data_IF_535328182045
#
_entry.id   IF_535328182045
#
_cell.length_a   1.000
_cell.length_b   1.000
_cell.length_c   1.000
_cell.angle_alpha   90.00
_cell.angle_beta   90.00
_cell.angle_gamma   90.00
#
_symmetry.space_group_name_H-M   'P 1'
#
loop_
_entity.id
_entity.type
_entity.pdbx_description
1 polymer ?
#
# COMPACT_ATOMS: atom_id res chain seq x y z
N UNK A 1 6.36 -7.98 -33.45
CA UNK A 1 6.82 -7.02 -32.39
C UNK A 1 5.78 -7.21 -31.22
N UNK A 2 6.61 -7.77 -30.14
CA UNK A 2 5.71 -7.79 -28.90
C UNK A 2 5.75 -6.34 -28.47
N UNK A 3 4.86 -6.06 -27.90
CA UNK A 3 4.50 -4.80 -27.08
C UNK A 3 4.95 -4.52 -26.63
N UNK A 4 5.53 -3.77 -25.48
CA UNK A 4 5.84 -2.91 -24.38
C UNK A 4 5.30 -4.00 -22.79
N UNK A 5 5.58 -4.46 -21.75
CA UNK A 5 4.44 -4.17 -20.87
C UNK A 5 4.15 -3.36 -19.92
N UNK A 6 3.48 -2.18 -20.11
CA UNK A 6 3.15 -1.57 -19.26
C UNK A 6 1.84 -0.99 -19.06
N UNK A 7 1.16 -2.43 -18.93
CA UNK A 7 -0.51 -2.27 -18.58
C UNK A 7 -1.00 -2.34 -16.99
N UNK A 8 -0.89 -1.91 -16.28
CA UNK A 8 -1.65 -1.82 -14.87
C UNK A 8 -3.11 -2.18 -15.26
N UNK A 9 -4.00 -3.57 -15.79
CA UNK A 9 -4.91 -3.85 -15.68
C UNK A 9 -6.14 -3.63 -14.58
N UNK A 10 -6.81 -2.75 -14.25
CA UNK A 10 -7.43 -2.72 -13.23
C UNK A 10 -8.89 -3.17 -13.69
N UNK A 11 -8.45 -4.55 -13.25
CA UNK A 11 -10.13 -5.15 -13.57
C UNK A 11 -11.47 -4.53 -12.65
N UNK A 12 -12.22 -3.32 -13.90
CA UNK A 12 -13.30 -3.58 -14.05
C UNK A 12 -13.77 -2.87 -15.00
N UNK A 13 -14.12 -3.45 -15.97
CA UNK A 13 -14.49 -2.99 -17.70
C UNK A 13 -15.02 -1.61 -17.44
N UNK A 14 -14.52 -0.65 -18.15
CA UNK A 14 -14.87 0.20 -19.15
C UNK A 14 -13.41 0.95 -19.60
N UNK A 15 -13.67 1.30 -20.98
CA UNK A 15 -12.22 1.02 -22.18
C UNK A 15 -12.07 2.67 -22.20
N UNK A 16 -11.22 3.05 -20.98
CA UNK A 16 -10.20 4.76 -21.16
C UNK A 16 -8.97 4.18 -20.41
N UNK A 17 -8.36 3.68 -21.55
CA UNK A 17 -6.78 3.53 -21.37
C UNK A 17 -6.51 5.12 -21.56
N UNK A 18 -6.55 5.52 -20.07
CA UNK A 18 -6.05 7.08 -19.93
C UNK A 18 -4.58 6.56 -19.08
N UNK A 19 -3.40 6.36 -20.31
CA UNK A 19 -1.87 6.51 -19.94
C UNK A 19 -1.69 7.20 -18.21
N UNK A 20 -1.73 6.91 -17.20
CA UNK A 20 -1.51 7.20 -16.25
C UNK A 20 0.01 7.38 -16.06
N UNK A 21 0.82 8.15 -15.84
CA UNK A 21 2.01 8.55 -15.48
C UNK A 21 2.82 8.13 -14.07
N UNK A 22 3.19 7.41 -14.10
CA UNK A 22 4.20 6.54 -12.58
C UNK A 22 4.77 7.39 -12.04
N UNK A 23 4.04 8.40 -11.30
CA UNK A 23 4.44 9.44 -9.95
C UNK A 23 5.62 8.97 -9.03
N UNK A 24 5.64 7.66 -9.28
CA UNK A 24 6.60 6.59 -7.82
C UNK A 24 8.15 6.46 -7.61
N UNK A 25 8.28 7.06 -9.16
CA UNK A 25 10.09 7.01 -9.25
C UNK A 25 10.31 5.66 -9.63
N UNK A 26 9.56 4.56 -9.56
CA UNK A 26 10.35 3.41 -9.50
C UNK A 26 10.67 2.82 -10.83
N UNK A 27 11.71 1.80 -10.96
CA UNK A 27 12.04 0.99 -12.61
C UNK A 27 11.03 0.51 -12.11
N UNK A 28 10.51 0.18 -14.24
CA UNK A 28 9.82 -0.82 -14.54
C UNK A 28 10.20 -1.86 -13.93
N UNK A 29 8.92 -2.71 -14.04
CA UNK A 29 8.85 -4.34 -13.12
C UNK A 29 9.75 -4.77 -14.41
N UNK A 30 10.49 -5.97 -14.12
CA UNK A 30 11.01 -6.92 -15.00
C UNK A 30 9.53 -7.83 -15.13
N UNK A 31 9.71 -8.53 -16.23
CA UNK A 31 8.75 -9.89 -16.99
C UNK A 31 9.15 -10.85 -16.10
N UNK A 32 8.03 -11.37 -14.69
CA UNK A 32 8.34 -12.67 -14.48
C UNK A 32 8.92 -12.34 -12.81
N UNK A 33 9.23 -10.67 -12.58
CA UNK A 33 9.58 -10.38 -11.39
C UNK A 33 8.86 -10.32 -10.31
N UNK A 34 9.82 -9.81 -9.05
CA UNK A 34 8.48 -10.81 -7.95
C UNK A 34 7.33 -9.41 -7.86
N UNK A 35 6.00 -9.60 -8.05
CA UNK A 35 4.55 -9.37 -7.27
C UNK A 35 4.94 -8.20 -5.56
N UNK A 36 4.79 -9.40 -4.82
CA UNK A 36 5.02 -9.30 -3.93
C UNK A 36 5.67 -9.44 -2.63
N UNK A 37 6.41 -9.32 -1.81
CA UNK A 37 7.54 -9.26 -0.76
C UNK A 37 6.65 -9.78 0.31
N UNK A 38 7.20 -10.99 1.31
CA UNK A 38 6.44 -11.32 2.67
C UNK A 38 5.90 -10.30 3.41
N UNK A 39 6.75 -9.11 4.02
CA UNK A 39 6.85 -8.05 4.41
C UNK A 39 5.43 -7.41 3.93
N UNK A 40 4.61 -6.91 2.76
CA UNK A 40 3.53 -6.74 2.24
C UNK A 40 2.31 -7.54 2.56
N UNK A 41 2.82 -8.99 2.49
CA UNK A 41 1.53 -9.68 3.05
C UNK A 41 1.25 -9.63 4.33
N UNK A 42 2.20 -9.52 5.11
CA UNK A 42 2.49 -8.99 6.65
C UNK A 42 1.37 -8.10 7.21
N UNK A 43 1.96 -7.11 6.11
CA UNK A 43 1.04 -5.72 6.42
C UNK A 43 -0.62 -5.51 6.09
N UNK A 44 -0.69 -7.02 5.29
CA UNK A 44 -2.11 -6.46 4.79
C UNK A 44 -2.47 -5.98 3.17
N UNK A 45 -1.45 -6.54 2.18
CA UNK A 45 -1.60 -6.47 1.09
C UNK A 45 -2.78 -6.65 0.76
N UNK A 46 -3.83 -6.18 -0.69
CA UNK A 46 -5.17 -6.62 -1.05
C UNK A 46 -5.83 -6.44 0.44
N UNK A 47 -5.69 -5.85 1.09
CA UNK A 47 -7.24 -5.30 2.03
C UNK A 47 -7.76 -4.30 1.68
N UNK A 48 -9.37 -4.84 1.80
CA UNK A 48 -10.30 -3.83 1.14
C UNK A 48 -10.74 -4.15 -0.07
N UNK A 49 -9.72 -4.84 -0.92
CA UNK A 49 -10.00 -4.88 -2.25
C UNK A 49 -10.58 -5.98 -2.99
N UNK A 50 -11.04 -7.02 -2.05
CA UNK A 50 -12.03 -8.13 -2.36
C UNK A 50 -13.15 -8.00 -1.81
N UNK A 51 -13.71 -8.81 -2.22
CA UNK A 51 -15.51 -9.32 -1.92
C UNK A 51 -15.41 -9.92 -0.47
N UNK A 52 -15.94 -8.63 0.36
CA UNK A 52 -16.49 -9.02 1.54
C UNK A 52 -15.76 -10.37 2.50
N UNK A 53 -15.19 -10.18 3.27
CA UNK A 53 -14.48 -11.34 4.05
C UNK A 53 -13.07 -11.02 4.47
N UNK A 54 -12.52 -9.77 3.88
CA UNK A 54 -10.75 -10.03 3.91
C UNK A 54 -9.96 -9.71 5.23
N UNK A 55 -11.40 -9.08 5.43
CA UNK A 55 -11.30 -8.04 6.73
C UNK A 55 -11.70 -8.96 8.38
N UNK A 56 -12.57 -10.03 8.35
CA UNK A 56 -12.90 -10.83 8.91
C UNK A 56 -12.04 -12.31 9.14
N UNK A 57 -10.86 -12.41 8.14
CA UNK A 57 -9.80 -13.68 8.66
C UNK A 57 -8.69 -13.34 9.11
N UNK A 58 -8.63 -12.68 9.50
CA UNK A 58 -7.23 -12.67 10.03
C UNK A 58 -6.82 -12.32 11.27
N UNK A 59 -6.01 -12.77 11.85
CA UNK A 59 -6.17 -13.26 13.48
C UNK A 59 -4.99 -11.50 13.77
N UNK A 60 -6.33 -10.49 14.34
CA UNK A 60 -5.87 -8.41 14.34
C UNK A 60 -4.49 -8.64 15.43
N UNK A 61 -4.24 -9.30 16.02
CA UNK A 61 -3.13 -9.43 16.79
C UNK A 61 -1.77 -10.17 16.41
N UNK A 62 -1.93 -10.70 14.74
CA UNK A 62 -1.02 -11.32 14.24
C UNK A 62 0.02 -10.66 13.36
N UNK A 63 -0.22 -9.39 12.91
CA UNK A 63 0.56 -8.24 12.07
C UNK A 63 1.33 -7.87 12.45
N UNK A 64 1.57 -6.93 13.62
CA UNK A 64 2.50 -6.30 14.08
C UNK A 64 3.94 -7.51 14.51
N UNK A 65 3.42 -8.71 15.07
CA UNK A 65 4.79 -9.71 15.46
C UNK A 65 4.87 -10.17 14.12
N UNK A 66 4.34 -10.69 12.58
CA UNK A 66 4.56 -11.14 11.94
C UNK A 66 5.74 -10.30 11.15
N UNK A 67 5.47 -8.52 10.85
CA UNK A 67 6.26 -7.48 10.44
C UNK A 67 7.46 -7.69 11.23
N UNK A 68 7.12 -7.36 12.52
CA UNK A 68 8.28 -7.43 13.30
C UNK A 68 9.60 -8.64 12.78
N UNK A 69 9.24 -9.99 12.99
CA UNK A 69 9.78 -10.81 12.44
C UNK A 69 10.51 -10.66 11.26
N UNK A 70 9.92 -10.30 10.29
CA UNK A 70 10.04 -10.01 8.99
C UNK A 70 11.25 -9.00 8.97
N UNK A 71 11.14 -7.72 9.51
CA UNK A 71 12.23 -6.90 9.81
C UNK A 71 13.35 -6.96 10.85
N UNK A 72 12.90 -7.82 11.97
CA UNK A 72 14.10 -7.74 12.98
C UNK A 72 14.63 -9.06 13.15
N UNK A 73 14.18 -10.08 12.03
CA UNK A 73 15.05 -11.55 12.11
C UNK A 73 15.51 -11.65 10.78
N UNK A 74 14.87 -11.10 9.62
CA UNK A 74 15.27 -12.10 8.35
C UNK A 74 15.72 -10.80 7.71
N UNK A 75 15.77 -9.17 8.14
CA UNK A 75 16.21 -8.36 7.80
C UNK A 75 15.25 -7.72 6.23
N UNK A 76 14.02 -8.31 6.16
CA UNK A 76 13.53 -7.34 5.34
C UNK A 76 13.12 -5.91 5.32
N UNK A 77 13.41 -5.17 4.11
CA UNK A 77 13.11 -3.71 3.80
C UNK A 77 11.97 -3.45 4.24
N UNK A 78 11.62 -1.88 5.63
CA UNK A 78 10.46 -1.37 5.83
C UNK A 78 9.88 -0.92 4.80
N UNK A 79 10.65 -0.54 3.37
CA UNK A 79 10.51 0.36 2.54
C UNK A 79 10.27 -0.41 1.14
N UNK A 80 10.41 -1.57 1.64
CA UNK A 80 10.42 -2.79 0.11
C UNK A 80 9.21 -2.19 -0.41
N UNK A 81 9.13 -1.79 -2.14
CA UNK A 81 7.86 -1.59 -3.00
C UNK A 81 7.27 -2.60 -3.12
N UNK A 82 5.79 -3.31 -3.56
CA UNK A 82 5.19 -4.17 -4.54
C UNK A 82 5.35 -3.45 -5.57
N UNK A 83 4.63 -4.41 -6.58
CA UNK A 83 4.51 -4.40 -8.42
C UNK A 83 3.43 -2.69 -8.46
N UNK A 84 2.99 -2.70 -7.50
CA UNK A 84 2.16 -1.40 -7.79
C UNK A 84 2.62 0.01 -7.03
N UNK A 85 3.95 -0.52 -6.38
CA UNK A 85 4.92 0.74 -5.46
C UNK A 85 3.95 0.78 -4.35
N UNK A 86 3.16 -0.17 -3.56
CA UNK A 86 2.78 -0.02 -2.02
C UNK A 86 4.50 -0.61 -1.45
N UNK A 87 4.06 0.61 -0.80
CA UNK A 87 5.20 0.15 0.92
C UNK A 87 4.11 -0.66 1.87
N UNK A 88 4.91 -1.26 2.61
CA UNK A 88 4.27 -1.96 3.97
C UNK A 88 3.39 -0.78 4.65
N UNK A 89 3.85 0.34 5.01
CA UNK A 89 3.42 1.33 5.27
C UNK A 89 1.89 1.89 4.52
N UNK A 90 1.69 1.82 3.20
CA UNK A 90 0.51 2.09 2.58
C UNK A 90 -0.59 0.94 3.20
N UNK A 91 0.13 -0.36 3.22
CA UNK A 91 -0.93 -1.85 3.72
C UNK A 91 -1.34 -1.16 5.16
N UNK A 92 -0.81 -1.14 5.65
CA UNK A 92 -1.04 -0.71 7.19
C UNK A 92 -1.80 0.99 7.39
N UNK A 93 -1.55 1.98 6.49
CA UNK A 93 -2.42 2.56 6.76
C UNK A 93 -4.25 2.31 5.99
N UNK A 94 -4.15 1.88 5.34
CA UNK A 94 -5.13 1.29 4.18
C UNK A 94 -6.06 0.27 5.45
N UNK A 95 -5.62 -0.05 6.33
CA UNK A 95 -6.20 -0.86 7.63
C UNK A 95 -6.55 0.27 9.14
N UNK A 96 -5.71 1.34 8.76
CA UNK A 96 -5.80 2.16 10.16
C UNK A 96 -5.21 1.40 11.35
N UNK A 97 -4.14 0.60 10.90
CA UNK A 97 -3.46 -0.15 12.21
C UNK A 97 -1.96 0.70 12.46
N UNK A 98 -2.76 1.75 13.41
CA UNK A 98 -1.97 2.75 14.30
C UNK A 98 -0.94 1.69 14.83
N UNK A 99 -0.73 0.90 15.42
CA UNK A 99 0.51 0.13 16.13
C UNK A 99 1.44 -0.14 14.78
N UNK A 100 1.11 -0.94 13.73
CA UNK A 100 1.65 -1.34 12.97
C UNK A 100 2.64 0.11 12.34
N UNK A 101 1.63 1.40 11.77
CA UNK A 101 2.15 2.53 11.38
C UNK A 101 3.70 2.87 12.54
N UNK A 102 3.52 3.03 13.38
CA UNK A 102 4.40 3.66 14.32
C UNK A 102 5.77 2.86 14.34
N UNK A 103 5.76 1.47 14.41
CA UNK A 103 6.42 0.91 14.17
C UNK A 103 7.43 0.39 12.99
N UNK A 104 6.39 0.75 11.86
CA UNK A 104 7.46 1.00 10.48
C UNK A 104 8.03 2.08 10.67
N UNK A 105 7.32 3.54 10.52
CA UNK A 105 7.63 4.82 10.77
C UNK A 105 9.25 4.53 12.21
N UNK A 106 9.06 4.02 13.38
CA UNK A 106 10.36 3.92 13.99
C UNK A 106 11.37 3.39 13.07
N UNK A 107 10.97 1.92 12.70
CA UNK A 107 11.77 1.32 11.69
C UNK A 107 12.20 2.02 10.49
N UNK A 108 11.99 3.54 10.35
CA UNK A 108 12.47 3.86 9.27
C UNK A 108 11.78 4.19 7.74
N UNK A 109 10.62 3.33 8.27
CA UNK A 109 9.64 3.78 6.88
C UNK A 109 9.27 5.19 6.23
N UNK A 110 9.66 5.55 4.94
CA UNK A 110 9.61 6.75 4.54
C UNK A 110 7.55 6.89 4.38
N UNK A 111 7.39 8.12 4.69
CA UNK A 111 5.85 8.54 4.93
C UNK A 111 5.41 8.97 3.39
N UNK A 112 6.74 9.70 2.94
CA UNK A 112 6.34 10.40 2.07
C UNK A 112 6.42 9.65 0.05
N UNK A 113 6.47 8.51 0.26
CA UNK A 113 6.42 7.38 -0.65
C UNK A 113 5.05 7.29 -1.43
N UNK A 114 5.07 7.35 -2.88
CA UNK A 114 3.87 7.40 -3.51
C UNK A 114 3.77 5.76 -4.47
N UNK A 115 2.24 5.72 -4.52
CA UNK A 115 2.67 3.97 -5.28
C UNK A 115 2.32 4.77 -7.00
N UNK A 116 2.47 3.58 -7.80
CA UNK A 116 2.63 4.70 -9.26
C UNK A 116 1.77 4.64 -9.98
N UNK A 117 0.35 4.56 -9.10
CA UNK A 117 -1.02 5.66 -9.34
C UNK A 117 -1.07 6.87 -8.68
N UNK A 118 -0.07 7.27 -7.80
CA UNK A 118 0.52 8.47 -7.15
C UNK A 118 -0.15 8.54 -5.68
N UNK A 119 -0.38 7.68 -5.11
CA UNK A 119 -1.46 7.61 -3.95
C UNK A 119 -0.88 7.56 -2.90
N UNK A 120 -0.68 8.48 -1.92
CA UNK A 120 0.27 8.79 -1.03
C UNK A 120 -0.27 7.62 0.79
N UNK A 121 0.88 7.54 1.33
CA UNK A 121 -0.09 6.91 2.70
C UNK A 121 -1.05 7.93 3.40
N UNK A 122 -1.10 9.10 3.47
CA UNK A 122 -2.80 9.52 3.88
C UNK A 122 -3.74 8.53 3.08
N UNK A 123 -3.46 9.12 1.97
CA UNK A 123 -4.68 8.74 0.61
C UNK A 123 -5.21 7.49 1.15
N UNK A 124 -4.17 6.47 1.49
CA UNK A 124 -4.56 5.09 1.72
C UNK A 124 -5.69 4.90 2.88
N UNK A 125 -5.39 5.79 4.05
CA UNK A 125 -5.50 5.68 4.83
C UNK A 125 -7.49 6.70 5.24
N UNK A 126 -7.67 7.37 3.79
CA UNK A 126 -8.55 8.34 3.52
C UNK A 126 -9.68 7.11 2.59
N UNK A 127 -9.73 6.39 2.57
CA UNK A 127 -10.38 5.38 2.05
C UNK A 127 -9.67 5.10 0.34
N UNK A 128 -8.87 4.18 -0.20
CA UNK A 128 -8.52 4.50 -1.59
C UNK A 128 -9.29 3.03 -2.36
N UNK A 129 -10.26 2.47 -1.43
CA UNK A 129 -11.23 1.70 -2.18
C UNK A 129 -12.57 1.89 -1.81
N UNK A 130 -13.45 2.11 -2.18
CA UNK A 130 -15.13 2.47 -1.94
C UNK A 130 -15.97 1.53 -0.64
N UNK A 131 -14.69 0.17 -0.40
CA UNK A 131 -15.29 -0.93 0.68
C UNK A 131 -14.42 -0.59 2.07
N UNK A 132 -13.54 0.22 2.04
CA UNK A 132 -12.87 0.86 3.28
C UNK A 132 -13.12 1.83 4.11
N UNK A 133 -13.75 1.84 5.34
CA UNK A 133 -13.83 2.67 5.78
C UNK A 133 -12.65 3.66 6.30
N UNK A 134 -12.67 5.19 6.27
CA UNK A 134 -11.90 6.03 6.39
C UNK A 134 -11.55 6.30 7.88
N UNK A 135 -10.29 6.19 7.98
CA UNK A 135 -9.79 6.43 9.09
C UNK A 135 -9.63 7.81 9.33
N UNK A 136 -10.01 8.80 10.08
CA UNK A 136 -9.61 9.71 10.29
C UNK A 136 -8.47 10.27 11.47
N UNK A 137 -8.41 9.61 12.04
CA UNK A 137 -7.02 9.61 13.43
C UNK A 137 -5.83 9.02 12.45
N UNK A 138 -5.88 8.26 11.79
CA UNK A 138 -4.55 7.21 11.09
C UNK A 138 -4.14 8.55 9.99
N UNK A 139 -5.09 9.17 9.10
CA UNK A 139 -5.05 10.41 8.18
C UNK A 139 -4.20 11.36 9.21
N UNK A 140 -4.77 11.94 9.69
CA UNK A 140 -4.01 13.07 11.08
C UNK A 140 -2.76 12.69 11.63
N UNK A 141 -2.67 11.54 11.80
CA UNK A 141 -1.21 10.87 12.01
C UNK A 141 -0.39 10.85 11.12
N UNK A 142 -0.19 10.58 9.83
CA UNK A 142 0.08 10.18 8.57
C UNK A 142 0.59 11.89 8.09
N UNK A 143 -0.37 12.58 8.29
CA UNK A 143 -0.19 14.03 7.99
C UNK A 143 1.19 14.68 9.12
N UNK A 144 0.65 14.54 10.10
CA UNK A 144 1.75 15.00 10.90
C UNK A 144 3.46 14.50 10.97
N UNK A 145 3.34 13.10 10.62
CA UNK A 145 4.41 12.42 10.02
C UNK A 145 4.94 12.99 8.86
N UNK A 146 4.32 13.78 8.24
CA UNK A 146 4.91 14.03 6.85
C UNK A 146 4.34 13.76 5.57
N UNK A 147 3.14 12.86 5.45
CA UNK A 147 2.92 12.64 4.61
C UNK A 147 1.26 13.62 4.06
N UNK A 148 0.92 13.40 2.73
CA UNK A 148 -0.38 14.56 2.15
C UNK A 148 -1.21 13.92 1.55
N UNK A 149 -2.23 14.82 2.06
CA UNK A 149 -3.71 13.69 1.15
C UNK A 149 -3.64 14.68 -0.37
N UNK A 150 -3.63 14.15 -1.51
CA UNK A 150 -2.97 14.22 -2.69
C UNK A 150 -4.87 14.22 -3.43
N UNK A 151 -5.83 13.71 -2.98
CA UNK A 151 -6.76 13.12 -3.53
C UNK A 151 -6.91 12.28 -4.80
N UNK A 152 -5.51 11.59 -4.46
CA UNK A 152 -5.63 10.53 -5.76
C UNK A 152 -6.35 8.96 -5.13
N UNK A 153 -7.18 9.02 -4.04
CA UNK A 153 -7.92 8.02 -3.85
C UNK A 153 -9.40 7.51 -4.36
N UNK A 154 -9.91 6.64 -4.38
CA UNK A 154 -10.96 6.10 -4.72
C UNK A 154 -12.80 6.72 -4.05
N UNK A 155 -12.50 7.06 -2.71
CA UNK A 155 -13.23 7.37 -2.11
C UNK A 155 -13.28 8.96 -1.25
N UNK A 156 -12.36 9.59 -1.88
CA UNK A 156 -11.83 10.76 -1.21
C UNK A 156 -12.07 11.73 -2.19
#
# INVERSE_FOLDING_TARGET
TLKPPGRVSTGNGADDDEEVEDLSGLPEIPIGGPGVYPIHAASGVGYGLGLAGNAHRHAPDGWLPSVKYFVEELGEDVNARDYNGYAPLHNAAARGDVELINYLVEMGADVTVLTRKGETTADMANGPVQRVTVFPAVVQLLESLGSKINHNCVSC
#
